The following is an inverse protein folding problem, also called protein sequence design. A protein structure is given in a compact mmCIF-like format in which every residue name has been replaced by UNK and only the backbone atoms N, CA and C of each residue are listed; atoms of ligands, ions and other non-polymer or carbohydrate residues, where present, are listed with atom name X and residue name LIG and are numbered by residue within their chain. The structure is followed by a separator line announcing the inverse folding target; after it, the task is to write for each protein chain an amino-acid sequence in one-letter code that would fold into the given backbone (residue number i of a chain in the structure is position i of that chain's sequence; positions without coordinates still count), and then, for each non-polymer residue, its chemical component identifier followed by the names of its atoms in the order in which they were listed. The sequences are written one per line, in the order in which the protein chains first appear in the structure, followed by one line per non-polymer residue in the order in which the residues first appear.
data_IF_136828987085
#
_entry.id   IF_136828987085
#
_cell.length_a   1.000
_cell.length_b   1.000
_cell.length_c   1.000
_cell.angle_alpha   90.00
_cell.angle_beta   90.00
_cell.angle_gamma   90.00
#
_symmetry.space_group_name_H-M   'P 1'
#
loop_
_entity.id
_entity.type
_entity.pdbx_description
1 polymer ?
#
# COMPACT_ATOMS: atom_id res chain seq x y z
N UNK A 1 8.74 0.89 -13.45
CA UNK A 1 7.35 1.03 -13.39
C UNK A 1 6.56 1.18 -11.86
N UNK A 2 5.75 2.02 -11.72
CA UNK A 2 4.89 2.19 -10.46
C UNK A 2 3.47 1.97 -10.15
N UNK A 3 3.16 1.39 -9.70
CA UNK A 3 1.44 0.46 -9.98
C UNK A 3 0.59 2.25 -9.92
N UNK A 4 -0.77 2.21 -10.31
CA UNK A 4 -1.82 3.20 -10.35
C UNK A 4 -1.98 3.75 -8.89
N UNK A 5 -1.91 2.42 -7.92
CA UNK A 5 -2.27 2.60 -6.30
C UNK A 5 -1.22 3.63 -5.93
N UNK A 6 -0.24 3.40 -6.44
CA UNK A 6 1.49 3.92 -5.59
C UNK A 6 0.85 6.13 -6.03
N UNK A 7 0.46 6.23 -7.15
CA UNK A 7 -0.24 7.88 -7.28
C UNK A 7 -0.77 8.19 -6.39
N UNK A 8 -2.15 7.86 -6.49
CA UNK A 8 -3.13 7.91 -5.38
C UNK A 8 -2.89 8.03 -3.82
N UNK A 9 -2.00 7.27 -3.79
CA UNK A 9 -1.44 6.90 -2.59
C UNK A 9 -0.73 8.75 -1.98
N UNK A 10 0.53 8.52 -3.31
CA UNK A 10 1.66 10.14 -2.94
C UNK A 10 0.76 11.75 -2.83
N UNK A 11 -0.49 11.31 -3.84
CA UNK A 11 -1.35 12.74 -3.80
C UNK A 11 -2.38 12.59 -2.52
N UNK A 12 -3.00 11.63 -2.39
CA UNK A 12 -3.38 12.22 -0.76
C UNK A 12 -2.56 12.02 0.27
N UNK A 13 -1.00 11.69 0.09
CA UNK A 13 0.11 11.98 1.10
C UNK A 13 0.42 13.30 1.62
N UNK A 14 0.68 14.19 0.20
CA UNK A 14 0.96 15.22 -0.78
C UNK A 14 0.13 16.26 -0.23
N UNK A 15 -1.45 15.83 0.35
CA UNK A 15 -2.77 16.41 0.10
C UNK A 15 -2.49 16.46 1.81
N UNK A 16 -1.62 15.68 2.49
CA UNK A 16 -1.48 15.73 4.21
C UNK A 16 -2.42 14.73 5.24
N UNK A 17 -2.70 13.68 4.13
CA UNK A 17 -3.45 12.71 4.51
C UNK A 17 -2.56 11.32 5.05
N UNK A 18 -3.21 11.19 6.08
CA UNK A 18 -1.74 10.22 7.11
C UNK A 18 -2.50 8.93 7.77
N UNK A 19 -3.77 8.45 7.18
CA UNK A 19 -4.46 7.52 7.65
C UNK A 19 -5.07 7.07 6.12
N UNK A 20 -4.29 5.62 5.65
CA UNK A 20 -4.99 5.52 4.53
C UNK A 20 -5.83 3.86 4.96
N UNK A 21 -6.88 3.39 4.27
CA UNK A 21 -8.24 2.55 4.40
C UNK A 21 -7.98 2.27 2.86
N UNK A 22 -7.54 1.09 2.89
CA UNK A 22 -7.78 -0.01 1.71
C UNK A 22 -8.73 -0.94 1.65
N UNK A 23 -9.88 -0.50 0.81
CA UNK A 23 -10.89 -1.64 0.71
C UNK A 23 -10.70 -2.22 -0.53
N UNK A 24 -10.44 -3.50 -0.33
CA UNK A 24 -10.04 -5.05 -0.98
C UNK A 24 -10.79 -5.58 -1.67
N UNK A 25 -10.83 -6.51 -2.35
CA UNK A 25 -11.66 -7.79 -3.26
C UNK A 25 -10.64 -9.11 -3.08
N UNK A 26 -11.21 -9.96 -3.54
CA UNK A 26 -10.74 -11.54 -4.33
C UNK A 26 -9.77 -10.68 -4.89
N UNK A 27 -8.16 -11.22 -4.84
CA UNK A 27 -7.26 -11.69 -5.84
C UNK A 27 -6.83 -10.36 -5.76
N UNK A 28 -6.32 -9.38 -4.85
CA UNK A 28 -5.41 -8.29 -4.56
C UNK A 28 -4.86 -7.83 -3.53
N UNK A 29 -4.50 -9.47 -3.27
CA UNK A 29 -3.32 -9.76 -2.63
C UNK A 29 -2.20 -8.65 -2.34
N UNK A 30 -1.59 -8.72 -4.11
CA UNK A 30 -0.50 -8.15 -4.69
C UNK A 30 -0.95 -6.66 -3.99
N UNK A 31 -1.98 -5.63 -3.76
CA UNK A 31 -2.09 -4.55 -3.06
C UNK A 31 -0.97 -4.16 -1.53
N UNK A 32 -1.82 -5.11 -1.04
CA UNK A 32 -1.15 -5.36 0.69
C UNK A 32 0.36 -5.52 0.27
N UNK A 33 0.88 -6.90 -0.25
CA UNK A 33 1.96 -7.24 -0.80
C UNK A 33 2.83 -5.67 -1.24
N UNK A 34 2.19 -4.95 -2.04
CA UNK A 34 3.34 -3.34 -1.99
C UNK A 34 3.52 -2.51 -1.44
N UNK A 35 2.54 -2.11 -0.15
CA UNK A 35 2.81 -1.68 0.58
C UNK A 35 3.17 -2.37 1.95
N UNK A 36 3.36 -3.58 2.24
CA UNK A 36 3.86 -4.27 3.00
C UNK A 36 5.75 -4.37 2.84
N UNK A 37 6.35 -5.20 4.04
CA UNK A 37 7.65 -5.13 3.93
C UNK A 37 7.87 -6.72 3.46
N UNK A 38 8.72 -6.42 2.39
CA UNK A 38 9.08 -7.70 1.20
C UNK A 38 10.38 -8.25 1.85
N UNK A 39 10.77 -8.74 2.85
CA UNK A 39 11.68 -9.19 3.57
C UNK A 39 12.92 -9.84 2.30
N UNK A 40 12.69 -11.06 1.43
CA UNK A 40 13.47 -11.35 0.50
C UNK A 40 13.87 -10.32 -0.13
N UNK A 41 13.18 -9.27 -0.06
CA UNK A 41 13.75 -8.51 -1.94
C UNK A 41 14.61 -7.58 -0.89
N UNK A 42 14.43 -7.11 0.21
CA UNK A 42 14.88 -6.30 1.30
C UNK A 42 16.56 -6.58 1.57
N UNK A 43 16.35 -8.01 2.31
CA UNK A 43 17.56 -9.10 2.55
C UNK A 43 18.46 -8.95 0.65
N UNK A 44 17.75 -9.28 -0.15
CA UNK A 44 18.55 -9.25 -1.52
C UNK A 44 19.15 -7.88 -1.41
N UNK A 45 18.64 -6.93 -1.85
CA UNK A 45 18.97 -5.86 -2.13
C UNK A 45 20.31 -5.03 -0.78
N UNK A 46 20.31 -5.36 0.02
CA UNK A 46 21.09 -5.21 1.45
C UNK A 46 22.25 -5.77 1.10
N UNK A 47 22.37 -7.05 0.51
CA UNK A 47 23.31 -8.10 0.59
C UNK A 47 24.15 -7.14 -0.85
N UNK A 48 23.25 -6.78 -1.63
CA UNK A 48 23.68 -6.35 -2.79
C UNK A 48 24.42 -4.54 -2.42
N UNK A 49 24.35 -4.29 -1.58
CA UNK A 49 24.66 -2.39 -1.33
C UNK A 49 23.73 -2.04 -2.33
N UNK A 50 22.67 -1.73 -2.74
CA UNK A 50 21.44 -1.18 -3.60
C UNK A 50 20.82 -0.37 -2.28
N UNK A 51 21.57 0.52 -1.78
CA UNK A 51 21.00 1.48 -1.01
C UNK A 51 19.90 2.90 -1.47
N UNK A 52 19.88 2.93 -2.76
CA UNK A 52 19.07 4.19 -3.48
C UNK A 52 17.79 2.80 -3.52
N UNK A 53 17.67 1.47 -4.32
CA UNK A 53 16.25 1.26 -4.18
C UNK A 53 15.75 0.55 -2.73
N UNK A 54 16.37 0.47 -1.78
CA UNK A 54 16.16 0.41 -0.19
C UNK A 54 15.43 1.48 0.45
N UNK A 55 15.95 2.85 0.09
CA UNK A 55 15.39 4.36 -0.06
C UNK A 55 14.03 4.31 -0.32
N UNK A 56 14.48 4.02 -1.68
CA UNK A 56 12.70 3.78 -2.34
C UNK A 56 11.44 3.26 -1.58
N UNK A 57 12.12 2.32 -1.47
CA UNK A 57 11.11 0.83 -0.99
C UNK A 57 10.73 1.45 0.48
N UNK A 58 11.43 1.79 1.45
CA UNK A 58 11.16 2.56 2.40
C UNK A 58 10.15 3.18 2.66
N UNK A 59 10.74 4.55 1.39
CA UNK A 59 9.77 6.00 1.64
C UNK A 59 8.32 5.50 0.85
N UNK A 60 7.90 4.53 0.11
CA UNK A 60 6.48 4.35 -0.38
C UNK A 60 5.63 3.68 0.88
N UNK A 61 6.67 2.90 1.79
CA UNK A 61 5.96 2.83 3.05
C UNK A 61 4.82 3.24 3.96
N UNK A 62 3.88 3.33 4.07
CA UNK A 62 3.07 4.08 5.08
C UNK A 62 3.99 3.31 6.93
N UNK A 63 3.32 4.45 7.77
CA UNK A 63 4.03 4.40 8.94
C UNK A 63 3.43 3.68 9.70
N UNK A 64 3.54 3.13 10.89
CA UNK A 64 3.00 1.98 12.14
C UNK A 64 1.66 2.36 12.61
N UNK A 65 0.43 2.03 11.84
CA UNK A 65 -0.68 2.32 12.27
C UNK A 65 -1.38 3.48 11.14
N UNK A 66 -0.60 3.73 9.67
CA UNK A 66 -1.18 4.50 9.11
C UNK A 66 -1.80 3.98 7.97
N UNK A 67 -1.97 2.76 7.55
CA UNK A 67 -2.48 1.33 6.81
C UNK A 67 -3.30 0.64 7.46
N UNK A 68 -4.62 0.32 7.01
CA UNK A 68 -5.82 -0.29 7.20
C UNK A 68 -6.16 -0.56 5.84
N UNK A 69 -6.59 -2.11 6.11
CA UNK A 69 -6.91 -3.36 4.85
C UNK A 69 -7.90 -3.42 5.27
N UNK A 70 -9.08 -3.63 4.50
CA UNK A 70 -10.45 -4.02 4.96
C UNK A 70 -11.03 -4.46 3.48
N UNK A 71 -12.20 -5.66 4.02
CA UNK A 71 -12.33 -6.69 2.84
C UNK A 71 -14.05 -6.16 2.28
N UNK A 72 -13.77 -5.74 1.31
CA UNK A 72 -15.26 -5.78 0.43
C UNK A 72 -15.64 -7.13 -0.01
N UNK A 73 -16.58 -8.08 0.71
CA UNK A 73 -17.07 -9.39 0.82
C UNK A 73 -17.66 -9.45 -0.06
N UNK A 74 -18.42 -8.42 -0.94
CA UNK A 74 -19.60 -8.64 -2.66
C UNK A 74 -19.04 -7.62 -3.15
N UNK A 75 -19.00 -7.77 -4.41
CA UNK A 75 -18.81 -6.37 -5.08
C UNK A 75 -20.36 -5.84 -5.73
N UNK A 76 -21.03 -5.13 -4.57
CA UNK A 76 -21.82 -4.57 -4.34
C UNK A 76 -21.76 -2.42 -5.14
N UNK A 77 -20.51 -2.85 -5.56
CA UNK A 77 -20.23 -0.95 -5.84
C UNK A 77 -19.60 -0.17 -5.07
N UNK A 78 -19.26 1.14 -5.60
CA UNK A 78 -18.59 2.08 -4.65
C UNK A 78 -19.31 2.54 -3.00
N UNK A 79 -20.49 2.79 -3.45
CA UNK A 79 -21.29 2.92 -2.18
C UNK A 79 -21.21 1.67 -1.00
N UNK A 80 -21.06 0.85 -0.91
CA UNK A 80 -20.98 -0.35 -0.50
C UNK A 80 -19.40 -0.48 0.14
N UNK A 81 -18.52 -0.01 -0.75
CA UNK A 81 -17.02 0.08 -0.37
C UNK A 81 -16.53 1.08 0.42
N UNK A 82 -17.52 1.71 0.43
CA UNK A 82 -17.26 3.28 1.20
C UNK A 82 -17.92 2.90 2.74
N UNK A 83 -19.17 2.17 2.58
CA UNK A 83 -19.98 1.47 4.12
C UNK A 83 -18.83 0.45 4.55
N UNK A 84 -18.00 -0.14 4.00
CA UNK A 84 -17.27 -1.23 4.43
C UNK A 84 -15.81 -0.50 5.16
N UNK A 85 -15.61 0.81 4.80
CA UNK A 85 -14.59 1.53 5.36
C UNK A 85 -14.94 2.39 7.02
N UNK A 86 -16.18 1.65 7.21
CA UNK A 86 -16.76 3.42 8.75
C UNK A 86 -16.17 2.54 9.87
#
# INVERSE_FOLDING_TARGET
DRPLIQYAVDEARAAGIDTFIFVTGRGKEAIEDHFDVSYELEDTLTRRGKTAELDALAAIRPGAGDAIFVRQQRPLGLGHAVWCAR
#
